data_IF_686353003220
#
_entry.id   IF_686353003220
#
_cell.length_a   1.000
_cell.length_b   1.000
_cell.length_c   1.000
_cell.angle_alpha   90.00
_cell.angle_beta   90.00
_cell.angle_gamma   90.00
#
_symmetry.space_group_name_H-M   'P 1'
#
loop_
_entity.id
_entity.type
_entity.pdbx_description
1 polymer ?
#
# COMPACT_ATOMS: atom_id res chain seq x y z
N UNK A 1 9.65 -1.98 2.61
CA UNK A 1 10.96 -1.75 4.02
C UNK A 1 10.92 -0.04 4.22
N UNK A 2 11.32 -0.17 5.61
CA UNK A 2 11.70 1.35 5.83
C UNK A 2 12.22 2.10 5.06
N UNK A 3 11.55 3.08 4.76
CA UNK A 3 12.07 4.30 3.61
C UNK A 3 11.17 4.19 2.40
N UNK A 4 10.28 3.20 2.30
CA UNK A 4 9.58 3.12 0.88
C UNK A 4 8.26 3.96 1.41
N UNK A 5 7.97 5.23 0.20
CA UNK A 5 7.00 5.56 0.31
C UNK A 5 5.74 4.90 -0.73
N UNK A 6 4.90 5.16 0.00
CA UNK A 6 3.51 4.30 -0.57
C UNK A 6 2.87 5.24 -1.13
N UNK A 7 2.21 5.04 -2.87
CA UNK A 7 1.79 5.70 -3.51
C UNK A 7 0.49 5.34 -4.28
N UNK A 8 -0.16 4.12 -3.98
CA UNK A 8 -1.21 3.95 -4.58
C UNK A 8 -1.39 1.70 -3.70
N UNK A 9 -2.96 1.87 -3.34
CA UNK A 9 -3.37 0.93 -2.98
C UNK A 9 -4.31 0.32 -3.97
N UNK A 10 -4.25 -1.03 -4.39
CA UNK A 10 -5.70 -1.44 -5.09
C UNK A 10 -5.45 -0.40 -6.73
N UNK A 11 -4.37 -0.38 -6.99
CA UNK A 11 -4.72 0.42 -8.17
C UNK A 11 -4.90 2.28 -8.03
N UNK A 12 -5.87 2.65 -7.07
CA UNK A 12 -5.94 3.67 -6.53
C UNK A 12 -5.12 4.37 -5.69
N UNK A 13 -4.92 5.52 -6.34
CA UNK A 13 -3.83 6.64 -5.78
C UNK A 13 -4.22 6.93 -4.40
N UNK A 14 -3.34 7.08 -3.56
CA UNK A 14 -3.10 7.69 -2.06
C UNK A 14 -2.71 8.87 -2.13
N UNK A 15 -3.42 9.82 -1.20
CA UNK A 15 -2.96 10.88 -0.53
C UNK A 15 -2.61 11.00 0.75
N UNK A 16 -3.15 10.19 1.57
CA UNK A 16 -2.50 10.55 3.06
C UNK A 16 -2.93 8.75 3.62
N UNK A 17 -2.48 8.94 5.22
CA UNK A 17 -2.07 7.60 5.99
C UNK A 17 -3.69 7.11 6.07
N UNK A 18 -4.84 8.11 6.71
CA UNK A 18 -6.19 7.40 6.52
C UNK A 18 -6.80 6.11 5.33
N UNK A 19 -6.10 6.88 4.43
CA UNK A 19 -6.79 5.99 3.27
C UNK A 19 -6.09 4.61 2.83
N UNK A 20 -4.56 4.57 3.71
CA UNK A 20 -3.74 3.19 4.15
C UNK A 20 -4.47 2.32 4.92
N UNK A 21 -5.08 2.88 5.94
CA UNK A 21 -5.81 2.35 7.02
C UNK A 21 -7.11 2.11 6.60
N UNK A 22 -7.85 2.58 6.12
CA UNK A 22 -9.18 2.28 5.50
C UNK A 22 -8.65 0.96 4.29
N UNK A 23 -7.92 1.08 4.11
CA UNK A 23 -7.86 -0.17 2.96
C UNK A 23 -7.58 -1.62 3.35
N UNK A 24 -6.38 -0.98 4.28
CA UNK A 24 -6.42 -2.65 5.41
C UNK A 24 -7.69 -2.58 5.80
N UNK A 25 -8.60 -1.99 6.79
CA UNK A 25 -9.83 -2.33 7.17
C UNK A 25 -10.49 -3.29 6.06
N UNK A 26 -10.73 -2.69 4.75
CA UNK A 26 -11.73 -3.19 4.05
C UNK A 26 -11.44 -4.40 2.85
N UNK A 27 -10.20 -5.15 3.14
CA UNK A 27 -9.75 -5.77 2.19
C UNK A 27 -8.53 -6.82 2.49
N UNK A 28 -9.18 -8.12 2.51
CA UNK A 28 -7.99 -9.21 2.99
C UNK A 28 -6.51 -9.59 2.48
N UNK A 29 -6.50 -8.75 0.69
CA UNK A 29 -5.73 -8.90 0.01
C UNK A 29 -5.27 -7.37 -0.53
N UNK A 30 -4.23 -7.12 -0.94
CA UNK A 30 -3.87 -5.56 -1.24
C UNK A 30 -2.93 -5.94 -2.26
N UNK A 31 -2.90 -4.95 -3.16
CA UNK A 31 -1.54 -4.31 -4.10
C UNK A 31 -1.04 -3.43 -4.13
N UNK A 32 0.05 -3.10 -3.57
CA UNK A 32 0.28 -1.85 -2.69
C UNK A 32 1.63 -1.71 -3.65
N UNK A 33 1.35 -0.37 -4.39
CA UNK A 33 2.41 0.38 -5.19
C UNK A 33 2.94 1.33 -4.12
N UNK A 34 4.53 1.18 -4.33
CA UNK A 34 5.80 1.98 -3.32
C UNK A 34 6.55 2.89 -4.78
N UNK A 35 7.27 3.75 -4.41
CA UNK A 35 8.48 4.59 -4.25
C UNK A 35 9.78 3.59 -3.45
N UNK A 36 10.86 3.17 -4.28
CA UNK A 36 11.76 2.50 -3.70
C UNK A 36 13.00 2.71 -4.41
N UNK A 37 13.99 3.90 -3.66
CA UNK A 37 15.13 4.72 -4.59
C UNK A 37 14.58 4.92 -6.01
N UNK A 38 13.48 5.71 -6.16
CA UNK A 38 13.10 6.28 -7.33
C UNK A 38 12.52 5.25 -8.08
N UNK A 39 12.55 3.98 -7.74
CA UNK A 39 12.19 3.07 -8.98
C UNK A 39 10.38 2.80 -8.26
N UNK A 40 9.65 2.69 -9.04
CA UNK A 40 8.05 2.50 -8.97
C UNK A 40 8.25 0.91 -8.93
N UNK A 41 7.46 0.36 -7.92
CA UNK A 41 7.51 -0.92 -7.56
C UNK A 41 6.07 -1.67 -6.76
N UNK A 42 5.48 -2.49 -7.65
CA UNK A 42 4.14 -3.08 -7.47
C UNK A 42 4.67 -4.73 -6.29
N UNK A 43 4.06 -4.39 -5.05
CA UNK A 43 3.75 -6.04 -4.15
C UNK A 43 2.52 -6.26 -4.24
N UNK A 44 2.26 -7.30 -4.62
CA UNK A 44 1.01 -7.97 -4.66
C UNK A 44 0.76 -9.11 -3.45
N UNK A 45 -0.15 -9.25 -3.21
CA UNK A 45 -0.84 -9.90 -2.86
C UNK A 45 -0.44 -10.28 -1.12
N UNK A 46 -0.27 -8.62 -0.95
CA UNK A 46 -0.33 -8.30 0.95
C UNK A 46 -1.57 -8.78 1.71
N UNK A 47 -1.47 -9.37 2.88
CA UNK A 47 -1.89 -9.79 3.68
C UNK A 47 -1.75 -8.81 4.74
N UNK A 48 -2.98 -8.11 5.40
CA UNK A 48 -2.71 -7.12 6.29
C UNK A 48 -2.79 -8.21 7.38
N UNK A 49 -2.24 -7.70 8.72
CA UNK A 49 -1.86 -8.29 9.76
C UNK A 49 -3.29 -7.94 10.97
N UNK A 50 -4.17 -8.41 11.31
CA UNK A 50 -5.39 -8.40 12.23
C UNK A 50 -4.87 -7.00 13.98
N UNK A 51 -5.90 -6.22 13.19
CA UNK A 51 -5.46 -5.35 14.41
C UNK A 51 -5.94 -5.27 15.74
#
# INVERSE_FOLDING_TARGET
MPGDVIVAINDSPISNAGQVFSAVLKHDHLSITIIRKGQKITVKDVVPESV
#
